data_IF_682206799508
#
_entry.id   IF_682206799508
#
_cell.length_a   1.000
_cell.length_b   1.000
_cell.length_c   1.000
_cell.angle_alpha   90.00
_cell.angle_beta   90.00
_cell.angle_gamma   90.00
#
_symmetry.space_group_name_H-M   'P 1'
#
loop_
_entity.id
_entity.type
_entity.pdbx_description
1 polymer ?
#
# COMPACT_ATOMS: atom_id res chain seq x y z
N UNK A 1 -10.87 -18.75 6.22
CA UNK A 1 -10.28 -17.88 5.44
C UNK A 1 -10.74 -16.47 5.75
N UNK A 2 -9.52 -15.84 6.34
CA UNK A 2 -10.13 -14.31 6.94
C UNK A 2 -10.60 -13.43 6.05
N UNK A 3 -11.76 -12.46 6.41
CA UNK A 3 -12.85 -11.11 5.16
C UNK A 3 -11.19 -10.15 5.51
N UNK A 4 -10.86 -9.57 4.93
CA UNK A 4 -10.30 -8.59 4.44
C UNK A 4 -11.16 -7.51 3.97
N UNK A 5 -11.44 -6.48 5.07
CA UNK A 5 -12.16 -4.81 4.77
C UNK A 5 -11.62 -4.09 3.65
N UNK A 6 -12.63 -3.69 3.12
CA UNK A 6 -12.13 -2.77 1.93
C UNK A 6 -13.06 -1.45 1.74
N UNK A 7 -12.13 -0.33 2.01
CA UNK A 7 -12.48 0.89 2.33
C UNK A 7 -11.52 1.67 0.88
N UNK A 8 -12.57 2.60 1.31
CA UNK A 8 -12.68 4.10 0.03
C UNK A 8 -11.24 4.41 0.82
N UNK A 9 -10.61 5.50 -0.64
CA UNK A 9 -9.63 6.44 -0.31
C UNK A 9 -9.80 7.57 0.85
N UNK A 10 -11.40 8.03 0.97
CA UNK A 10 -12.01 9.07 2.11
C UNK A 10 -11.81 7.98 3.42
N UNK A 11 -12.51 6.74 3.35
CA UNK A 11 -12.20 5.99 4.53
C UNK A 11 -11.39 5.84 5.14
N UNK A 12 -10.03 5.35 4.25
CA UNK A 12 -8.92 5.02 4.62
C UNK A 12 -7.98 6.47 5.13
N UNK A 13 -8.27 7.92 4.53
CA UNK A 13 -7.93 8.92 4.89
C UNK A 13 -8.47 8.99 6.71
N UNK A 14 -9.93 8.48 6.95
CA UNK A 14 -9.97 9.01 8.21
C UNK A 14 -9.72 7.88 8.93
N UNK A 15 -9.42 6.74 8.55
CA UNK A 15 -8.62 6.08 9.30
C UNK A 15 -7.21 6.03 9.59
N UNK A 16 -6.57 6.75 9.19
CA UNK A 16 -5.51 7.34 9.20
C UNK A 16 -5.08 8.59 10.39
N UNK A 17 -6.16 9.80 9.92
CA UNK A 17 -6.04 11.07 10.91
C UNK A 17 -6.57 10.52 11.87
N UNK A 18 -7.81 10.10 12.30
CA UNK A 18 -8.33 9.37 13.73
C UNK A 18 -8.05 8.45 14.22
N UNK A 19 -7.38 7.26 13.75
CA UNK A 19 -7.50 5.79 14.23
C UNK A 19 -5.63 5.53 14.08
N UNK A 20 -5.25 6.72 13.66
CA UNK A 20 -3.82 6.47 13.71
C UNK A 20 -3.13 4.48 12.78
N UNK A 21 -3.57 4.41 11.81
CA UNK A 21 -3.21 4.02 10.96
C UNK A 21 -2.13 4.32 9.84
N UNK A 22 -1.34 3.21 9.95
CA UNK A 22 -0.20 3.64 8.88
C UNK A 22 -0.45 2.77 7.41
N UNK A 23 -0.48 3.79 6.12
CA UNK A 23 -1.08 3.72 4.80
C UNK A 23 0.46 2.71 4.38
N UNK A 24 0.31 1.69 3.92
CA UNK A 24 1.35 0.95 3.35
C UNK A 24 0.99 0.76 1.54
N UNK A 25 1.66 1.90 1.20
CA UNK A 25 2.07 1.77 -0.55
C UNK A 25 2.87 0.32 -0.85
N UNK A 26 2.28 -0.53 -1.60
CA UNK A 26 2.52 -1.99 -1.61
C UNK A 26 3.25 -1.81 -3.68
N UNK A 27 2.97 -0.46 -4.17
CA UNK A 27 3.48 -0.35 -5.65
C UNK A 27 4.82 -0.46 -5.66
N UNK A 28 5.38 -0.67 -7.03
CA UNK A 28 6.86 -0.26 -6.74
C UNK A 28 7.14 0.92 -6.49
N UNK A 29 8.85 0.86 -6.52
CA UNK A 29 9.27 2.09 -6.17
C UNK A 29 9.47 3.43 -6.94
N UNK A 30 9.49 3.18 -8.32
CA UNK A 30 9.42 4.33 -9.53
C UNK A 30 8.00 5.09 -8.96
N UNK A 31 6.95 4.00 -8.92
CA UNK A 31 5.24 4.81 -8.40
C UNK A 31 5.22 5.45 -7.06
N UNK A 32 6.14 4.95 -6.63
CA UNK A 32 5.83 5.74 -5.07
C UNK A 32 7.09 7.19 -5.34
N UNK A 33 8.08 7.07 -6.21
CA UNK A 33 8.19 8.14 -5.65
C UNK A 33 7.87 9.46 -6.82
N UNK A 34 7.14 8.73 -7.80
CA UNK A 34 5.98 9.98 -8.36
C UNK A 34 5.07 10.39 -7.97
N UNK A 35 4.67 10.06 -6.71
CA UNK A 35 3.79 10.07 -6.21
C UNK A 35 3.18 9.29 -5.04
N UNK A 36 2.40 9.59 -3.65
CA UNK A 36 2.09 8.46 -2.72
C UNK A 36 1.34 9.13 -1.75
N UNK A 37 0.37 8.92 -0.97
CA UNK A 37 -0.43 9.47 -0.12
C UNK A 37 0.20 9.84 1.19
N UNK A 38 0.57 11.36 1.36
CA UNK A 38 1.40 11.80 2.19
C UNK A 38 1.33 11.06 3.52
N UNK A 39 2.82 10.52 4.16
CA UNK A 39 3.12 9.33 5.38
C UNK A 39 2.88 8.43 4.97
N UNK A 40 2.65 7.95 3.76
CA UNK A 40 2.65 6.64 3.12
C UNK A 40 4.36 5.96 3.17
N UNK A 41 3.94 4.68 3.68
CA UNK A 41 5.27 4.11 3.71
C UNK A 41 5.63 2.77 2.83
N UNK A 42 6.65 2.75 1.72
CA UNK A 42 6.59 1.78 0.59
C UNK A 42 7.17 0.71 0.62
N UNK A 43 6.61 -0.57 0.68
CA UNK A 43 7.50 -1.89 0.56
C UNK A 43 6.73 -2.57 -0.95
N UNK A 44 7.36 -2.21 -1.49
CA UNK A 44 6.67 -3.11 -2.88
C UNK A 44 6.44 -4.95 -2.82
N UNK A 45 5.11 -5.12 -3.73
CA UNK A 45 4.80 -6.34 -3.43
C UNK A 45 5.42 -6.77 -4.93
N UNK A 46 5.26 -6.25 -5.81
CA UNK A 46 6.38 -6.30 -6.83
C UNK A 46 7.38 -5.93 -7.40
N UNK A 47 8.11 -5.54 -7.22
CA UNK A 47 9.62 -4.86 -8.69
C UNK A 47 8.86 -4.53 -9.96
N UNK A 48 9.35 -3.35 -9.85
CA UNK A 48 8.75 -2.76 -11.58
C UNK A 48 10.82 -3.10 -12.18
N UNK A 49 10.46 -3.45 -13.80
CA UNK A 49 11.75 -3.97 -14.32
C UNK A 49 11.44 -3.73 -15.52
N UNK A 50 12.68 -4.24 -16.44
CA UNK A 50 12.71 -3.72 -17.60
C UNK A 50 11.64 -5.21 -18.17
N UNK A 51 11.61 -6.55 -17.97
CA UNK A 51 11.01 -7.11 -18.38
C UNK A 51 9.07 -7.37 -17.51
N UNK A 52 8.96 -6.34 -17.01
CA UNK A 52 7.76 -6.46 -16.18
C UNK A 52 7.90 -6.08 -14.82
N UNK A 53 6.72 -6.95 -13.77
CA UNK A 53 6.47 -6.39 -12.86
C UNK A 53 7.07 -8.09 -12.16
N UNK A 54 7.77 -8.16 -11.12
CA UNK A 54 8.39 -9.72 -10.45
C UNK A 54 8.00 -9.38 -9.01
N UNK A 55 8.28 -10.55 -8.90
CA UNK A 55 7.63 -10.80 -7.10
C UNK A 55 8.88 -10.09 -6.44
N UNK A 56 8.48 -9.54 -5.01
CA UNK A 56 9.46 -9.05 -4.23
C UNK A 56 9.85 -10.36 -3.01
N UNK A 57 10.89 -10.96 -3.30
CA UNK A 57 10.66 -12.20 -2.22
C UNK A 57 10.95 -11.68 -0.78
N UNK A 58 11.08 -10.58 -0.34
CA UNK A 58 11.53 -10.15 0.75
C UNK A 58 10.04 -9.14 1.35
N UNK A 59 9.11 -9.31 0.42
CA UNK A 59 8.18 -8.59 1.16
C UNK A 59 7.70 -8.53 2.49
N UNK A 60 7.12 -9.65 2.71
CA UNK A 60 7.01 -10.45 4.19
C UNK A 60 8.30 -10.01 5.16
N UNK A 61 9.21 -10.71 4.64
CA UNK A 61 10.37 -10.42 5.58
C UNK A 61 10.20 -9.36 5.91
N UNK A 62 10.71 -7.63 5.31
CA UNK A 62 10.58 -6.57 5.60
C UNK A 62 9.29 -5.95 6.47
N UNK A 63 8.57 -6.72 6.05
CA UNK A 63 6.76 -5.84 6.91
C UNK A 63 7.05 -6.64 8.16
N UNK A 64 7.42 -8.18 8.19
CA UNK A 64 7.02 -8.24 10.11
C UNK A 64 8.71 -8.02 10.55
N UNK A 65 9.75 -7.67 10.37
CA UNK A 65 10.49 -6.82 11.17
C UNK A 65 9.99 -5.61 11.46
N UNK A 66 9.72 -4.89 10.72
CA UNK A 66 8.88 -3.68 10.86
C UNK A 66 7.86 -3.35 11.78
N UNK A 67 6.82 -4.61 11.12
CA UNK A 67 5.54 -4.12 11.65
C UNK A 67 4.96 -5.07 12.44
N UNK A 68 4.64 -4.72 14.15
CA UNK A 68 4.66 -5.52 14.88
C UNK A 68 2.64 -6.37 14.24
N UNK A 69 2.56 -7.51 14.69
CA UNK A 69 1.39 -8.41 13.90
C UNK A 69 -0.15 -7.49 14.40
N UNK A 70 -0.24 -6.64 15.23
CA UNK A 70 -1.21 -5.93 15.88
C UNK A 70 -1.45 -4.91 15.52
N UNK A 71 -0.32 -3.87 14.64
CA UNK A 71 -0.27 -2.85 13.92
C UNK A 71 -1.46 -2.37 13.17
N UNK A 72 -1.90 -1.19 12.69
CA UNK A 72 -3.06 -0.93 12.25
C UNK A 72 -2.65 -0.50 10.98
N UNK A 73 -2.69 -1.22 9.97
CA UNK A 73 -2.26 -0.63 8.51
C UNK A 73 -3.30 -0.91 7.61
N UNK A 74 -3.55 0.39 6.44
CA UNK A 74 -4.52 0.31 5.73
C UNK A 74 -3.27 -0.39 4.53
N UNK A 75 -3.42 -0.93 3.37
CA UNK A 75 -2.96 -1.03 2.22
C UNK A 75 -3.19 -0.99 1.34
N UNK A 76 -2.17 -0.23 0.13
CA UNK A 76 -2.99 0.11 -1.28
C UNK A 76 -1.94 0.27 -2.05
N UNK A 77 -2.84 -0.24 -3.51
CA UNK A 77 -1.70 0.02 -4.84
C UNK A 77 -2.05 1.05 -5.94
N UNK A 78 -1.97 0.83 -6.75
CA UNK A 78 -2.49 1.58 -8.02
C UNK A 78 -4.12 1.40 -8.52
N UNK A 79 -4.39 0.34 -8.44
CA UNK A 79 -6.32 0.24 -8.57
C UNK A 79 -6.93 -1.03 -7.48
N UNK A 80 -5.84 -1.67 -6.62
CA UNK A 80 -6.62 -2.32 -5.95
C UNK A 80 -6.40 -4.02 -5.64
N UNK A 81 -5.56 -4.22 -7.08
CA UNK A 81 -5.25 -5.92 -7.05
C UNK A 81 -3.85 -6.23 -6.61
N UNK A 82 -3.17 -5.38 -6.55
CA UNK A 82 -1.62 -5.85 -5.83
C UNK A 82 -1.85 -5.73 -4.08
N UNK A 83 -2.92 -4.88 -4.03
CA UNK A 83 -3.01 -4.68 -2.04
C UNK A 83 -3.55 -5.67 -1.59
N UNK A 84 -4.63 -5.94 -2.33
CA UNK A 84 -5.33 -7.29 -1.96
C UNK A 84 -4.72 -8.51 -1.42
N UNK A 85 -3.80 -8.51 -2.31
CA UNK A 85 -2.83 -9.95 -2.92
C UNK A 85 -1.67 -9.79 -1.14
N UNK A 86 -1.29 -8.07 -1.33
CA UNK A 86 -0.34 -7.73 0.43
C UNK A 86 -1.34 -8.32 1.26
N UNK A 87 -2.35 -7.77 1.15
CA UNK A 87 -3.09 -8.00 2.84
C UNK A 87 -3.64 -9.25 3.11
N UNK A 88 -3.92 -10.16 1.57
CA UNK A 88 -3.86 -11.52 1.95
C UNK A 88 -2.76 -12.44 3.09
N UNK A 89 -1.62 -11.67 1.84
CA UNK A 89 -0.28 -12.54 2.61
C UNK A 89 -0.07 -12.09 3.83
N UNK A 90 -0.37 -10.54 4.90
CA UNK A 90 -0.22 -9.95 5.54
C UNK A 90 -1.15 -11.07 7.02
N UNK A 91 -2.40 -11.10 6.62
CA UNK A 91 -3.18 -11.55 7.46
C UNK A 91 -2.56 -13.10 7.69
N UNK A 92 -2.43 -13.68 6.76
CA UNK A 92 -1.93 -15.13 6.53
C UNK A 92 -0.93 -15.66 7.14
N UNK A 93 -0.01 -14.28 7.75
CA UNK A 93 1.62 -14.01 8.38
C UNK A 93 0.93 -13.55 10.02
N UNK A 94 0.00 -13.89 10.16
CA UNK A 94 -0.89 -13.01 11.41
C UNK A 94 -1.62 -11.59 12.01
N UNK A 95 -1.06 -10.93 10.66
CA UNK A 95 -1.40 -9.65 10.70
C UNK A 95 -3.22 -10.08 11.23
N UNK A 96 -3.81 -8.80 12.21
CA UNK A 96 -5.09 -8.98 12.76
C UNK A 96 -5.09 -7.21 12.43
N UNK A 97 -5.12 -6.15 11.72
CA UNK A 97 -5.57 -5.07 12.21
C UNK A 97 -5.28 -4.31 10.35
N UNK A 98 -5.56 -5.21 9.43
CA UNK A 98 -5.01 -4.89 7.74
C UNK A 98 -6.51 -4.49 7.00
N UNK A 99 -6.50 -3.76 6.63
CA UNK A 99 -7.48 -2.96 5.58
C UNK A 99 -7.08 -2.56 4.29
N UNK A 100 -7.65 -3.04 3.57
CA UNK A 100 -7.23 -2.84 1.91
C UNK A 100 -8.08 -1.61 1.71
N UNK A 101 -7.34 -0.56 1.04
CA UNK A 101 -7.83 0.48 0.36
C UNK A 101 -8.28 0.31 -1.22
N UNK A 102 -9.37 -0.08 -1.88
CA UNK A 102 -9.48 -0.50 -2.56
C UNK A 102 -9.48 -0.14 -4.07
N UNK A 103 -9.85 1.73 -4.25
CA UNK A 103 -9.43 2.56 -5.65
C UNK A 103 -8.32 2.42 -6.01
N UNK A 104 -7.07 2.27 -4.67
CA UNK A 104 -5.61 2.52 -4.19
C UNK A 104 -4.74 4.30 -4.64
N UNK A 105 -4.46 4.30 -5.68
CA UNK A 105 -3.75 5.67 -6.19
C UNK A 105 -4.17 6.13 -6.70
N UNK A 106 -4.80 5.68 -8.01
CA UNK A 106 -5.60 6.28 -9.40
C UNK A 106 -6.71 6.05 -9.64
N UNK A 107 -7.01 4.30 -9.14
CA UNK A 107 -8.34 3.95 -9.16
C UNK A 107 -8.81 3.30 -10.29
N UNK A 108 -9.71 2.15 -9.71
CA UNK A 108 -9.99 0.96 -11.13
C UNK A 108 -10.51 1.84 -12.73
N UNK A 109 -10.15 0.87 -13.55
CA UNK A 109 -10.55 1.58 -14.51
C UNK A 109 -11.44 0.49 -15.32
N UNK A 110 -12.60 0.74 -16.24
CA UNK A 110 -13.38 0.00 -17.23
C UNK A 110 -12.71 -0.34 -18.13
N UNK A 111 -13.34 -1.29 -18.61
CA UNK A 111 -13.22 -1.99 -20.35
C UNK A 111 -12.82 -0.76 -20.77
N UNK A 112 -13.21 0.62 -21.31
CA UNK A 112 -13.09 1.31 -21.99
C UNK A 112 -12.13 2.79 -21.33
N UNK A 113 -10.94 2.74 -20.27
CA UNK A 113 -10.58 3.25 -19.57
C UNK A 113 -10.77 3.95 -18.63
N UNK A 114 -11.98 4.33 -18.22
CA UNK A 114 -12.70 4.85 -17.42
C UNK A 114 -12.90 4.87 -16.29
N UNK A 115 -11.97 5.69 -14.97
CA UNK A 115 -12.35 5.67 -13.72
C UNK A 115 -13.86 5.11 -13.68
N UNK A 116 -13.85 3.92 -12.41
CA UNK A 116 -15.27 3.19 -11.94
C UNK A 116 -15.45 3.27 -10.49
N UNK A 117 -13.98 4.14 -9.77
CA UNK A 117 -13.92 4.61 -8.84
C UNK A 117 -12.65 5.58 -8.66
N UNK A 118 -12.89 7.03 -8.44
CA UNK A 118 -11.56 7.88 -7.63
C UNK A 118 -10.49 7.22 -6.86
N UNK A 119 -9.46 7.03 -7.14
CA UNK A 119 -8.31 7.10 -6.09
C UNK A 119 -7.74 7.96 -5.41
N UNK A 120 -7.03 7.33 -4.67
CA UNK A 120 -6.19 8.63 -3.69
C UNK A 120 -6.02 9.94 -4.13
N UNK A 121 -5.16 10.00 -5.37
CA UNK A 121 -4.92 11.27 -6.15
C UNK A 121 -5.94 11.76 -6.77
N UNK A 122 -6.93 11.36 -7.42
CA UNK A 122 -8.22 11.64 -8.09
C UNK A 122 -8.86 12.36 -7.40
N UNK A 123 -9.12 11.82 -6.12
CA UNK A 123 -10.20 12.04 -5.20
C UNK A 123 -9.39 13.32 -4.33
N UNK A 124 -8.47 13.86 -4.36
CA UNK A 124 -8.05 15.12 -4.16
C UNK A 124 -7.55 15.15 -2.70
N UNK A 125 -6.82 13.56 -1.93
CA UNK A 125 -6.28 13.65 -0.88
C UNK A 125 -4.77 14.22 -1.11
N UNK A 126 -4.15 14.10 0.18
CA UNK A 126 -2.67 14.60 0.13
C UNK A 126 -1.73 13.50 -0.34
N UNK A 127 -0.79 14.41 -1.30
CA UNK A 127 0.35 13.35 -1.63
C UNK A 127 1.22 14.30 -1.55
N UNK A 128 2.42 13.57 -1.48
CA UNK A 128 3.81 13.47 -1.56
C UNK A 128 4.27 12.99 -2.63
N UNK A 129 5.85 13.50 -2.84
CA UNK A 129 7.09 12.94 -3.38
C UNK A 129 7.70 12.59 -2.54
N UNK A 130 7.94 12.85 -1.56
CA UNK A 130 9.02 12.40 -0.27
C UNK A 130 8.66 12.11 0.98
N UNK A 131 8.90 11.08 1.58
CA UNK A 131 8.42 11.05 2.99
C UNK A 131 9.70 10.50 3.70
N UNK A 132 10.32 10.98 4.76
CA UNK A 132 11.04 10.91 5.88
C UNK A 132 11.41 9.34 6.14
N UNK A 133 11.92 8.45 6.33
CA UNK A 133 12.02 7.14 6.22
C UNK A 133 11.07 6.05 6.07
N UNK A 134 10.36 6.52 5.15
CA UNK A 134 9.11 5.89 4.24
C UNK A 134 9.36 5.04 2.64
N UNK A 135 10.49 5.30 2.25
CA UNK A 135 11.39 4.79 1.27
C UNK A 135 11.33 3.09 1.26
N UNK A 136 11.45 2.49 0.60
CA UNK A 136 12.03 1.17 0.16
C UNK A 136 13.23 1.25 1.12
N UNK A 137 14.25 1.57 -0.05
CA UNK A 137 15.32 1.53 0.60
C UNK A 137 15.35 1.85 2.05
N UNK A 138 15.16 3.38 2.66
CA UNK A 138 15.22 3.49 3.77
C UNK A 138 14.57 2.00 4.99
N UNK A 139 13.49 1.80 4.29
CA UNK A 139 12.53 0.75 5.18
C UNK A 139 13.49 -0.52 5.29
N UNK A 140 13.93 -1.13 3.92
CA UNK A 140 14.77 -2.32 4.32
C UNK A 140 15.91 -2.18 4.89
N UNK A 141 16.99 -1.02 5.21
CA UNK A 141 18.36 -0.74 5.72
C UNK A 141 17.69 -0.83 7.28
N UNK A 142 16.32 -0.21 7.50
CA UNK A 142 15.72 -0.92 8.99
C UNK A 142 15.66 -1.96 9.18
N UNK A 143 15.00 -3.02 8.46
CA UNK A 143 14.68 -4.18 8.34
C UNK A 143 15.97 -4.79 8.56
N UNK A 144 16.79 -4.48 8.21
CA UNK A 144 18.23 -5.21 7.70
C UNK A 144 18.40 -6.23 6.83
N UNK A 145 17.61 -5.47 5.58
CA UNK A 145 17.61 -6.22 5.03
C UNK A 145 18.56 -5.87 3.29
#
# INVERSE_FOLDING_TARGET
MADIKRVSPEQAKQLIDEEGYLYLDVRSEPEYAAGHPSGAHNVPLLHAGAGGMTPNPDFLAVVTALYPKDAKIVVGCRSGQRSMRAAEAMVSAGYTAVVDQRAGFEGPRDAFGALTERGWGPAGLPVATNTPGGSYAELRQKAGK
#
